data_IF_752643954132
#
_entry.id   IF_752643954132
#
_cell.length_a   1.000
_cell.length_b   1.000
_cell.length_c   1.000
_cell.angle_alpha   90.00
_cell.angle_beta   90.00
_cell.angle_gamma   90.00
#
_symmetry.space_group_name_H-M   'P 1'
#
loop_
_entity.id
_entity.type
_entity.pdbx_description
1 polymer ?
#
# COMPACT_ATOMS: atom_id res chain seq x y z
N UNK A 1 -22.82 -8.10 -19.74
CA UNK A 1 -22.82 -9.69 -19.58
C UNK A 1 -21.31 -10.36 -19.70
N UNK A 2 -20.45 -10.78 -18.66
CA UNK A 2 -19.29 -11.24 -19.20
C UNK A 2 -19.32 -12.89 -19.03
N UNK A 3 -19.70 -13.10 -20.44
CA UNK A 3 -19.51 -14.28 -20.93
C UNK A 3 -19.28 -15.26 -21.56
N UNK A 4 -17.82 -14.57 -21.76
CA UNK A 4 -16.52 -15.49 -22.34
C UNK A 4 -15.50 -15.96 -21.70
N UNK A 5 -15.41 -15.76 -20.37
CA UNK A 5 -14.42 -15.69 -19.36
C UNK A 5 -14.19 -16.84 -18.64
N UNK A 6 -15.08 -17.51 -18.61
CA UNK A 6 -15.53 -19.03 -17.89
C UNK A 6 -15.01 -20.05 -18.76
N UNK A 7 -14.75 -19.96 -20.33
CA UNK A 7 -14.00 -21.05 -20.79
C UNK A 7 -12.51 -21.30 -20.42
N UNK A 8 -12.29 -22.57 -20.65
CA UNK A 8 -10.54 -22.73 -19.85
C UNK A 8 -10.19 -22.33 -21.15
N UNK A 9 -8.47 -21.82 -20.83
CA UNK A 9 -7.71 -21.15 -21.30
C UNK A 9 -8.48 -20.03 -22.14
N UNK A 10 -9.00 -19.45 -21.90
CA UNK A 10 -9.83 -18.00 -23.21
C UNK A 10 -9.08 -17.08 -23.01
N UNK A 11 -8.38 -17.09 -21.97
CA UNK A 11 -7.16 -16.08 -21.68
C UNK A 11 -5.66 -16.46 -20.74
N UNK A 12 -4.73 -16.09 -21.35
CA UNK A 12 -3.52 -16.43 -20.19
C UNK A 12 -3.39 -15.59 -18.81
N UNK A 13 -3.77 -14.21 -19.68
CA UNK A 13 -3.24 -12.73 -18.65
C UNK A 13 -4.32 -11.94 -18.60
N UNK A 14 -5.28 -11.85 -17.27
CA UNK A 14 -5.85 -10.41 -17.23
C UNK A 14 -5.30 -9.37 -16.82
N UNK A 15 -5.28 -7.92 -17.24
CA UNK A 15 -5.14 -6.87 -17.19
C UNK A 15 -6.60 -6.23 -16.69
N UNK A 16 -6.80 -5.67 -15.54
CA UNK A 16 -7.56 -4.56 -15.29
C UNK A 16 -7.20 -3.93 -14.45
N UNK A 17 -8.10 -2.87 -14.29
CA UNK A 17 -8.11 -1.60 -13.09
C UNK A 17 -8.63 -1.90 -12.38
N UNK A 18 -8.29 -1.26 -10.56
CA UNK A 18 -8.87 -1.36 -9.47
C UNK A 18 -10.71 -0.75 -9.90
N UNK A 19 -10.94 0.06 -10.40
CA UNK A 19 -12.20 0.31 -10.97
C UNK A 19 -12.91 -0.59 -11.27
N UNK A 20 -12.27 -1.41 -12.43
CA UNK A 20 -13.29 -2.64 -12.94
C UNK A 20 -12.80 -3.61 -12.48
N UNK A 21 -12.15 -3.76 -11.38
CA UNK A 21 -12.16 -5.23 -10.76
C UNK A 21 -13.65 -4.73 -9.66
N UNK A 22 -13.72 -3.78 -9.17
CA UNK A 22 -14.55 -3.62 -8.09
C UNK A 22 -15.91 -3.65 -8.45
N UNK A 23 -16.32 -3.58 -10.06
CA UNK A 23 -17.28 -3.44 -10.61
C UNK A 23 -17.64 -4.37 -11.11
N UNK A 24 -17.14 -5.12 -10.97
CA UNK A 24 -17.20 -7.14 -11.61
C UNK A 24 -16.23 -7.94 -10.89
N UNK A 25 -16.62 -7.39 -9.56
CA UNK A 25 -16.00 -8.35 -8.67
C UNK A 25 -16.27 -9.90 -8.63
N UNK A 26 -17.71 -10.68 -8.67
CA UNK A 26 -18.53 -11.24 -8.99
C UNK A 26 -17.79 -12.35 -10.15
N UNK A 27 -17.85 -11.72 -10.51
CA UNK A 27 -16.71 -12.38 -11.88
C UNK A 27 -15.36 -12.68 -11.82
N UNK A 28 -14.28 -12.08 -11.18
CA UNK A 28 -13.62 -12.15 -10.62
C UNK A 28 -13.72 -13.12 -9.51
N UNK A 29 -14.13 -13.08 -8.93
CA UNK A 29 -14.54 -14.28 -7.38
C UNK A 29 -14.49 -15.69 -7.63
N UNK A 30 -14.94 -15.86 -9.28
CA UNK A 30 -15.41 -17.28 -9.72
C UNK A 30 -13.98 -18.14 -10.24
N UNK A 31 -13.06 -17.15 -10.74
CA UNK A 31 -11.81 -17.67 -11.54
C UNK A 31 -11.00 -17.77 -10.10
N UNK A 32 -9.99 -19.40 -10.02
CA UNK A 32 -9.12 -19.20 -9.57
C UNK A 32 -7.52 -19.27 -10.20
N UNK A 33 -7.50 -18.06 -9.65
CA UNK A 33 -5.58 -17.22 -10.49
C UNK A 33 -5.16 -18.57 -9.97
N UNK A 34 -3.63 -18.66 -10.33
CA UNK A 34 -2.60 -18.85 -10.55
C UNK A 34 -1.63 -18.22 -9.62
N UNK A 35 -1.85 -16.67 -10.13
CA UNK A 35 -0.79 -15.57 -9.25
C UNK A 35 -1.83 -13.93 -9.42
N UNK A 36 -2.11 -13.40 -8.52
CA UNK A 36 -2.40 -11.93 -8.25
C UNK A 36 -1.45 -10.77 -8.53
N UNK A 37 -1.18 -10.04 -9.00
CA UNK A 37 -0.06 -9.11 -8.46
C UNK A 37 -1.15 -7.36 -8.62
N UNK A 38 -0.90 -7.13 -7.32
CA UNK A 38 -1.03 -5.79 -7.45
C UNK A 38 0.08 -4.46 -7.61
N UNK A 39 0.03 -3.62 -8.75
CA UNK A 39 0.29 -2.47 -8.76
C UNK A 39 0.44 -1.59 -7.89
N UNK A 40 1.65 -0.26 -7.74
CA UNK A 40 1.02 0.83 -6.77
C UNK A 40 0.55 0.71 -5.46
N UNK A 41 0.62 -0.20 -4.69
CA UNK A 41 -0.03 0.04 -3.35
C UNK A 41 -0.31 0.68 -2.89
N UNK A 42 -0.16 2.10 -3.22
CA UNK A 42 -0.12 3.40 -2.71
C UNK A 42 -1.34 4.06 -2.93
N UNK A 43 -1.57 3.96 -4.13
CA UNK A 43 -3.23 3.61 -5.10
C UNK A 43 -4.32 3.50 -4.31
N UNK A 44 -3.62 2.16 -3.53
CA UNK A 44 -4.52 0.99 -2.67
C UNK A 44 -5.19 1.59 -1.24
N UNK A 45 -4.05 2.67 -1.03
CA UNK A 45 -4.87 3.38 0.25
C UNK A 45 -5.85 4.16 0.99
N UNK A 46 -6.48 4.70 -0.46
CA UNK A 46 -7.86 5.00 -0.03
C UNK A 46 -8.91 4.16 -0.54
N UNK A 47 -8.57 2.50 -0.32
CA UNK A 47 -9.59 1.98 -0.20
C UNK A 47 -10.03 1.59 1.36
N UNK A 48 -11.67 1.33 0.99
CA UNK A 48 -12.14 0.67 2.21
C UNK A 48 -11.95 -0.38 2.79
N UNK A 49 -12.65 -0.87 3.72
CA UNK A 49 -12.44 -2.15 4.53
C UNK A 49 -13.14 -3.00 3.41
N UNK A 50 -14.11 -2.82 2.96
CA UNK A 50 -14.83 -3.55 1.70
C UNK A 50 -14.14 -3.97 0.38
N UNK A 51 -13.24 -2.95 0.14
CA UNK A 51 -12.75 -3.22 -1.06
C UNK A 51 -11.56 -4.40 -0.98
N UNK A 52 -10.72 -3.84 0.33
CA UNK A 52 -9.84 -5.14 0.67
C UNK A 52 -10.16 -6.21 0.92
N UNK A 53 -11.87 -6.54 1.60
CA UNK A 53 -12.27 -8.04 1.50
C UNK A 53 -12.21 -8.39 0.26
N UNK A 54 -13.26 -7.71 -0.85
CA UNK A 54 -12.97 -8.17 -1.81
C UNK A 54 -11.45 -8.55 -2.88
N UNK A 55 -10.58 -7.90 -2.25
CA UNK A 55 -9.32 -8.00 -2.43
C UNK A 55 -9.04 -9.71 -2.36
N UNK A 56 -9.19 -10.02 -0.89
CA UNK A 56 -8.72 -10.70 -0.09
C UNK A 56 -9.57 -12.50 -0.36
N UNK A 57 -10.80 -11.94 -0.83
CA UNK A 57 -11.68 -13.22 -1.59
C UNK A 57 -11.54 -13.80 -2.51
N UNK A 58 -10.31 -13.44 -2.89
CA UNK A 58 -9.90 -13.69 -4.84
C UNK A 58 -9.31 -14.91 -4.19
N UNK A 59 -9.49 -16.00 -4.86
CA UNK A 59 -8.81 -17.35 -5.17
C UNK A 59 -7.09 -17.32 -5.66
N UNK A 60 -6.18 -17.31 -5.00
CA UNK A 60 -4.88 -17.02 -5.61
C UNK A 60 -3.88 -18.29 -5.04
N UNK A 61 -3.18 -18.88 -6.14
CA UNK A 61 -2.05 -19.74 -5.43
C UNK A 61 -0.64 -18.68 -5.18
N UNK A 62 -0.40 -17.54 -5.40
CA UNK A 62 0.55 -16.64 -5.34
C UNK A 62 0.12 -15.40 -5.20
N UNK A 63 0.81 -14.66 -4.84
CA UNK A 63 0.54 -13.25 -4.66
C UNK A 63 1.83 -12.50 -4.89
N UNK A 64 1.52 -11.33 -5.29
CA UNK A 64 2.81 -10.49 -5.42
C UNK A 64 2.50 -9.04 -5.25
N UNK A 65 2.71 -8.01 -4.73
CA UNK A 65 2.66 -7.00 -4.38
C UNK A 65 3.90 -5.66 -4.51
N UNK A 66 3.76 -5.07 -5.72
CA UNK A 66 4.47 -4.01 -6.08
C UNK A 66 3.92 -2.73 -5.99
N UNK A 67 5.19 -1.90 -5.15
CA UNK A 67 4.99 -1.13 -4.07
C UNK A 67 6.35 0.15 -4.74
N UNK A 68 5.98 0.97 -5.22
CA UNK A 68 7.40 2.06 -6.02
C UNK A 68 7.91 3.02 -4.93
N UNK A 69 7.07 3.46 -3.80
CA UNK A 69 7.12 4.51 -3.07
C UNK A 69 8.30 3.29 -0.93
N UNK A 70 9.03 3.71 -0.65
CA UNK A 70 9.26 3.21 1.14
C UNK A 70 7.59 3.28 1.82
N UNK A 71 7.89 2.55 2.05
CA UNK A 71 6.87 1.70 3.14
C UNK A 71 6.86 3.04 4.19
N UNK A 72 5.79 3.56 4.89
CA UNK A 72 5.35 4.57 5.81
C UNK A 72 5.72 3.61 6.92
N UNK A 73 5.13 2.37 7.34
CA UNK A 73 5.79 1.38 7.54
C UNK A 73 4.35 1.85 9.03
N UNK A 74 3.22 2.25 8.97
CA UNK A 74 2.22 2.22 9.44
C UNK A 74 1.92 0.79 9.74
N UNK A 75 1.09 0.98 10.89
CA UNK A 75 0.56 -0.33 11.37
C UNK A 75 -0.78 -0.91 10.23
N UNK A 76 -1.35 -0.42 9.63
CA UNK A 76 -2.16 -0.77 8.78
C UNK A 76 -1.54 -0.91 7.58
N UNK A 77 -0.62 -0.77 6.80
CA UNK A 77 0.21 -1.31 5.89
C UNK A 77 0.86 -2.36 5.86
N UNK A 78 1.44 -2.56 6.68
CA UNK A 78 2.18 -3.85 7.53
C UNK A 78 1.11 -4.75 7.28
N UNK A 79 0.10 -4.62 8.44
CA UNK A 79 -0.88 -5.55 8.46
C UNK A 79 -1.08 -6.02 6.88
N UNK A 80 -2.00 -5.19 6.16
CA UNK A 80 -2.26 -5.17 4.68
C UNK A 80 -1.55 -6.26 3.98
N UNK A 81 -0.61 -5.16 3.78
CA UNK A 81 0.19 -6.34 3.26
C UNK A 81 0.72 -7.99 3.54
N UNK A 82 1.04 -8.14 4.67
CA UNK A 82 1.05 -9.70 5.18
C UNK A 82 -0.06 -10.44 5.20
N UNK A 83 -1.71 -9.50 5.29
CA UNK A 83 -2.70 -10.29 4.84
C UNK A 83 -2.94 -10.51 3.61
N UNK A 84 -2.27 -9.82 2.89
CA UNK A 84 -2.61 -10.02 1.08
C UNK A 84 -1.45 -11.24 0.74
N UNK A 85 0.21 -10.82 1.33
CA UNK A 85 1.15 -11.50 0.94
C UNK A 85 1.02 -13.12 0.98
N UNK A 86 -0.11 -13.63 2.61
CA UNK A 86 -0.27 -14.74 2.72
C UNK A 86 -1.62 -15.17 2.96
N UNK A 87 -2.13 -15.28 2.37
CA UNK A 87 -3.79 -15.81 2.44
C UNK A 87 -4.11 -17.40 3.28
N UNK A 88 -4.91 -16.88 4.28
CA UNK A 88 -5.16 -17.87 4.85
C UNK A 88 -4.60 -17.89 6.37
N UNK A 89 -3.51 -16.89 6.40
CA UNK A 89 -3.04 -17.04 8.08
C UNK A 89 -4.13 -15.97 8.95
N UNK A 90 -4.95 -14.95 8.50
CA UNK A 90 -6.12 -14.68 9.05
C UNK A 90 -6.89 -14.57 8.90
N UNK A 91 -7.97 -13.85 10.66
CA UNK A 91 -9.20 -14.24 10.87
C UNK A 91 -9.69 -12.73 9.24
N UNK A 92 -11.07 -12.98 9.30
CA UNK A 92 -11.88 -12.09 8.46
C UNK A 92 -10.82 -10.61 8.82
N UNK A 93 -10.92 -9.81 7.81
CA UNK A 93 -10.29 -8.77 7.89
C UNK A 93 -10.59 -7.73 8.64
N UNK A 94 -12.53 -7.97 8.62
CA UNK A 94 -12.46 -6.75 10.02
C UNK A 94 -12.66 -6.87 11.53
N UNK A 95 -11.88 -8.04 11.66
CA UNK A 95 -11.04 -8.26 13.15
C UNK A 95 -9.99 -7.26 12.83
N UNK A 96 -9.94 -6.07 12.75
CA UNK A 96 -8.26 -5.20 12.39
C UNK A 96 -8.07 -5.37 13.81
N UNK A 97 -7.23 -5.00 15.03
CA UNK A 97 -7.56 -5.28 15.74
C UNK A 97 -7.37 -3.45 16.85
N UNK A 98 -7.76 -2.57 15.95
CA UNK A 98 -7.45 -1.53 16.44
C UNK A 98 -8.48 -0.54 16.51
N UNK A 99 -8.92 -0.60 18.49
CA UNK A 99 -9.50 0.38 18.57
C UNK A 99 -8.47 1.59 18.36
N UNK A 100 -9.09 2.71 18.15
CA UNK A 100 -8.29 4.25 17.82
C UNK A 100 -7.04 4.15 19.14
N UNK A 101 -5.57 4.74 18.59
CA UNK A 101 -4.39 4.84 19.72
C UNK A 101 -4.82 5.79 20.61
N UNK A 102 -5.00 4.94 21.89
CA UNK A 102 -4.91 6.20 23.05
C UNK A 102 -3.66 6.48 23.37
N UNK A 103 -2.99 7.22 24.19
CA UNK A 103 -1.45 7.97 24.33
C UNK A 103 -1.44 6.54 25.52
N UNK A 104 -2.30 5.91 26.28
CA UNK A 104 -1.57 5.14 27.08
C UNK A 104 -1.20 3.38 25.81
N UNK A 105 -1.79 3.31 24.64
CA UNK A 105 -1.72 2.26 23.84
C UNK A 105 -0.43 2.04 22.62
N UNK A 106 0.46 3.69 22.53
CA UNK A 106 0.98 4.31 21.64
C UNK A 106 2.30 3.08 21.98
N UNK A 107 3.05 2.72 23.33
CA UNK A 107 4.45 2.32 22.82
C UNK A 107 4.06 0.16 22.57
N UNK A 108 2.35 0.22 23.15
CA UNK A 108 2.02 -1.27 22.89
C UNK A 108 2.32 -1.66 20.81
N UNK A 109 1.55 -0.04 20.36
CA UNK A 109 1.47 -0.05 18.95
C UNK A 109 2.87 -0.42 18.50
N UNK A 110 3.86 1.01 18.70
CA UNK A 110 5.22 0.85 18.34
C UNK A 110 5.72 -0.74 18.53
N UNK A 111 5.73 -1.75 19.34
CA UNK A 111 6.22 -2.47 19.73
C UNK A 111 5.77 -3.64 18.73
N UNK A 112 4.45 -3.86 17.94
CA UNK A 112 3.66 -4.48 17.71
C UNK A 112 3.73 -4.05 15.74
N UNK A 113 4.29 -2.89 15.54
CA UNK A 113 4.84 -2.72 14.10
C UNK A 113 5.98 -3.18 13.49
N UNK A 114 7.38 -2.58 14.86
CA UNK A 114 8.84 -3.91 15.22
C UNK A 114 8.28 -4.86 14.42
N UNK A 115 7.89 -5.66 15.26
CA UNK A 115 7.90 -7.24 15.47
C UNK A 115 6.72 -7.53 13.55
N UNK A 116 5.69 -6.55 13.11
CA UNK A 116 5.27 -7.23 12.01
C UNK A 116 6.37 -6.65 10.78
N UNK A 117 7.22 -5.39 11.29
CA UNK A 117 8.48 -4.99 10.30
C UNK A 117 9.67 -6.04 10.34
N UNK A 118 9.94 -7.01 11.26
CA UNK A 118 10.85 -7.89 11.50
C UNK A 118 10.21 -9.59 10.66
N UNK A 119 8.47 -9.85 10.67
CA UNK A 119 8.53 -10.98 9.81
C UNK A 119 8.12 -10.36 8.58
N UNK A 120 7.91 -9.26 8.26
CA UNK A 120 7.41 -9.35 6.27
C UNK A 120 9.04 -8.74 5.84
N UNK A 121 9.39 -8.54 6.44
CA UNK A 121 11.48 -8.06 5.60
C UNK A 121 11.73 -9.30 4.88
N UNK A 122 11.48 -10.74 5.32
CA UNK A 122 11.86 -11.32 4.65
C UNK A 122 11.02 -11.94 3.14
N UNK A 123 10.05 -11.07 2.83
CA UNK A 123 9.41 -11.08 2.05
C UNK A 123 9.25 -9.65 0.66
N UNK A 124 10.07 -9.06 1.21
CA UNK A 124 10.10 -7.86 0.78
C UNK A 124 11.59 -7.56 0.17
N UNK A 125 11.24 -7.73 -1.60
CA UNK A 125 12.41 -7.83 -1.99
C UNK A 125 12.83 -5.67 -2.51
N UNK A 126 13.74 -5.39 -2.01
CA UNK A 126 14.14 -3.99 -2.57
C UNK A 126 15.34 -3.92 -3.09
N UNK A 127 15.47 -3.11 -3.94
CA UNK A 127 16.67 -2.75 -4.63
C UNK A 127 16.62 -1.53 -5.11
N UNK A 128 17.96 -0.88 -4.52
CA UNK A 128 18.37 0.76 -4.78
C UNK A 128 18.91 0.93 -6.33
N UNK A 129 18.45 1.86 -7.04
CA UNK A 129 18.91 2.70 -8.37
C UNK A 129 20.41 2.61 -8.19
N UNK A 130 20.98 2.83 -7.23
CA UNK A 130 22.34 2.73 -6.93
C UNK A 130 23.22 0.92 -7.31
N UNK A 131 22.34 0.01 -6.96
CA UNK A 131 22.85 -0.80 -7.03
C UNK A 131 22.30 -1.72 -8.24
N UNK A 132 21.28 -1.43 -8.76
CA UNK A 132 21.05 -2.07 -9.98
C UNK A 132 21.49 -0.89 -11.37
N UNK A 133 21.59 0.42 -11.58
CA UNK A 133 21.60 1.14 -12.63
C UNK A 133 22.99 1.71 -12.83
N UNK A 134 23.73 1.16 -13.12
CA UNK A 134 25.40 1.40 -13.28
C UNK A 134 25.70 2.60 -14.31
N UNK A 135 25.05 2.49 -14.96
CA UNK A 135 25.04 3.71 -16.47
C UNK A 135 24.40 5.18 -16.24
N UNK A 136 23.32 5.06 -15.35
CA UNK A 136 23.13 6.54 -14.67
C UNK A 136 23.90 7.01 -14.17
N UNK A 137 24.10 8.52 -14.48
CA UNK A 137 24.87 9.56 -13.97
C UNK A 137 24.55 9.96 -12.31
N UNK A 138 25.20 10.84 -11.62
CA UNK A 138 25.37 10.92 -10.44
C UNK A 138 24.24 11.70 -10.21
N UNK A 139 23.35 11.99 -9.15
CA UNK A 139 22.35 12.93 -8.86
C UNK A 139 22.85 13.72 -8.20
N UNK A 140 23.01 14.66 -7.93
CA UNK A 140 23.18 16.28 -7.44
C UNK A 140 22.12 16.94 -6.75
N UNK A 141 22.15 16.78 -5.74
CA UNK A 141 20.80 18.19 -4.68
C UNK A 141 21.70 19.26 -4.22
N UNK A 142 21.17 20.35 -4.92
CA UNK A 142 21.14 21.65 -4.10
C UNK A 142 20.54 22.47 -3.75
N UNK A 143 20.90 22.87 -2.26
CA UNK A 143 19.88 23.39 -1.35
C UNK A 143 20.24 24.55 -0.97
N UNK A 144 19.09 25.53 -1.83
CA UNK A 144 19.23 27.15 -1.84
C UNK A 144 18.72 27.62 -0.52
N UNK A 145 19.54 28.01 0.34
CA UNK A 145 18.42 28.86 1.02
C UNK A 145 18.00 30.05 0.92
N UNK A 146 16.78 30.53 1.18
CA UNK A 146 16.17 31.93 0.34
C UNK A 146 15.95 32.67 1.91
N UNK A 147 16.44 33.76 2.35
CA UNK A 147 15.46 34.78 3.06
C UNK A 147 14.66 34.67 2.77
N UNK A 148 13.06 34.78 3.77
CA UNK A 148 11.98 35.73 3.07
C UNK A 148 12.13 36.84 2.88
N UNK A 149 11.63 37.78 2.05
CA UNK A 149 11.36 39.05 1.28
C UNK A 149 10.30 39.71 2.82
N UNK A 150 10.92 40.87 2.68
CA UNK A 150 9.89 41.68 4.10
C UNK A 150 8.82 41.86 4.16
N UNK A 151 7.69 41.88 2.85
CA UNK A 151 6.64 41.47 2.90
C UNK A 151 6.42 40.36 3.35
N UNK A 152 6.85 38.93 3.02
CA UNK A 152 6.66 38.05 3.49
C UNK A 152 6.84 38.16 5.04
N UNK A 153 7.83 38.74 5.25
CA UNK A 153 8.22 38.55 6.71
C UNK A 153 6.81 39.24 7.38
N UNK A 154 6.20 40.43 7.11
CA UNK A 154 5.58 40.84 8.11
C UNK A 154 3.97 40.33 7.74
N UNK A 155 3.78 39.69 6.99
CA UNK A 155 2.64 38.45 6.47
C UNK A 155 2.84 36.98 7.33
N UNK A 156 4.32 36.77 7.61
CA UNK A 156 4.63 35.41 8.32
C UNK A 156 4.11 36.07 10.01
N UNK A 157 5.08 36.81 10.35
CA UNK A 157 4.71 37.77 11.02
C UNK A 157 2.87 37.80 12.00
N UNK A 158 2.61 38.35 11.06
CA UNK A 158 0.67 38.67 11.16
C UNK A 158 0.43 36.84 11.37
N UNK A 159 0.26 36.07 10.37
CA UNK A 159 -0.03 34.86 10.69
C UNK A 159 0.07 34.20 12.00
N UNK A 160 1.42 34.45 12.58
CA UNK A 160 2.10 33.91 13.85
C UNK A 160 1.02 34.69 14.63
N UNK A 161 1.14 35.42 14.78
CA UNK A 161 0.69 36.18 15.89
C UNK A 161 -0.70 36.24 16.14
N UNK A 162 -1.60 36.10 14.97
CA UNK A 162 -2.79 35.74 15.48
C UNK A 162 -3.19 34.82 15.85
N UNK A 163 -4.22 34.67 17.16
CA UNK A 163 -4.59 33.51 17.93
C UNK A 163 -5.62 32.63 17.00
N UNK A 164 -5.45 31.33 17.40
CA UNK A 164 -6.41 30.45 16.49
C UNK A 164 -7.11 29.89 17.52
#
# INVERSE_FOLDING_TARGET
MWQGWTEPNSFHVCITSYKQLFRGHAAFSRVRWRCLVIDDMQRVKGLTERHWEAVFTLQSQQRLLLVDAPLHNTFLELWTMAHFLVPGISRPYLHLPLKAPSDENQDYYHKVVIRLHRVTQPFILRRTKRDVEKQLTKKYEHVLKCRLSNRQKALYEDVILQPG
#
